data_IF_859660932319
#
_entry.id   IF_859660932319
#
_cell.length_a   1.000
_cell.length_b   1.000
_cell.length_c   1.000
_cell.angle_alpha   90.00
_cell.angle_beta   90.00
_cell.angle_gamma   90.00
#
_symmetry.space_group_name_H-M   'P 1'
#
loop_
_entity.id
_entity.type
_entity.pdbx_description
1 polymer ?
#
# COMPACT_ATOMS: atom_id res chain seq x y z
N UNK A 1 1.17 10.04 21.39
CA UNK A 1 2.43 8.55 20.81
C UNK A 1 2.51 9.07 19.15
N UNK A 2 3.29 8.89 19.04
CA UNK A 2 4.08 9.75 17.76
C UNK A 2 4.70 8.73 16.61
N UNK A 3 3.76 8.78 15.46
CA UNK A 3 4.45 8.04 14.03
C UNK A 3 5.70 8.89 13.99
N UNK A 4 6.91 7.93 13.73
CA UNK A 4 7.94 8.31 13.09
C UNK A 4 7.99 7.66 11.27
N UNK A 5 8.93 8.07 10.64
CA UNK A 5 9.53 7.90 9.55
C UNK A 5 9.85 6.38 9.32
N UNK A 6 10.33 5.86 10.69
CA UNK A 6 10.73 4.41 10.26
C UNK A 6 9.43 3.66 10.41
N UNK A 7 7.92 4.02 11.25
CA UNK A 7 6.93 3.27 11.29
C UNK A 7 6.37 3.51 9.81
N UNK A 8 6.27 4.43 9.13
CA UNK A 8 5.81 4.81 7.77
C UNK A 8 6.42 4.17 6.63
N UNK A 9 7.74 3.52 6.94
CA UNK A 9 8.11 3.19 5.80
C UNK A 9 8.39 1.37 5.97
N UNK A 10 7.88 0.93 7.17
CA UNK A 10 7.69 -0.23 7.53
C UNK A 10 6.10 -0.40 7.39
N UNK A 11 5.20 0.93 7.64
CA UNK A 11 3.63 0.66 6.99
C UNK A 11 4.10 0.00 4.71
N UNK A 12 4.98 1.23 4.56
CA UNK A 12 4.74 0.74 3.47
C UNK A 12 5.50 -0.40 2.47
N UNK A 13 6.12 -0.78 3.47
CA UNK A 13 6.85 -2.11 2.97
C UNK A 13 5.72 -2.68 3.19
N UNK A 14 4.80 -2.91 4.43
CA UNK A 14 3.91 -3.95 4.16
C UNK A 14 2.89 -4.05 3.64
N UNK A 15 2.47 -2.79 2.85
CA UNK A 15 1.84 -2.53 2.06
C UNK A 15 1.88 -3.26 0.63
N UNK A 16 2.91 -3.17 0.56
CA UNK A 16 4.07 -3.87 -1.08
C UNK A 16 4.37 -5.07 -0.87
N UNK A 17 4.56 -5.91 0.80
CA UNK A 17 4.48 -7.38 0.44
C UNK A 17 2.84 -7.80 0.12
N UNK A 18 1.98 -7.02 0.58
CA UNK A 18 0.65 -7.40 0.73
C UNK A 18 -0.10 -7.75 -0.67
N UNK A 19 0.40 -6.87 -1.19
CA UNK A 19 0.30 -6.42 -2.17
C UNK A 19 0.60 -7.54 -3.40
N UNK A 20 1.88 -8.33 -3.36
CA UNK A 20 2.27 -9.63 -3.92
C UNK A 20 2.06 -10.50 -3.32
N UNK A 21 0.85 -11.00 -2.18
CA UNK A 21 0.69 -11.78 -1.58
C UNK A 21 2.35 -12.56 -0.73
N UNK A 22 3.38 -11.73 -0.47
CA UNK A 22 4.34 -11.96 0.19
C UNK A 22 4.42 -12.45 1.90
N UNK A 23 4.20 -13.73 1.97
CA UNK A 23 3.85 -13.83 3.42
C UNK A 23 5.03 -13.57 4.28
N UNK A 24 6.63 -14.21 3.49
CA UNK A 24 7.70 -13.60 4.78
C UNK A 24 7.95 -12.69 4.65
N UNK A 25 7.77 -11.66 3.56
CA UNK A 25 7.98 -9.99 4.07
C UNK A 25 7.39 -9.61 4.80
N UNK A 26 5.50 -9.67 4.87
CA UNK A 26 4.94 -9.35 5.99
C UNK A 26 5.23 -9.73 7.05
N UNK A 27 5.70 -11.10 7.47
CA UNK A 27 6.44 -11.62 8.75
C UNK A 27 7.60 -11.44 9.35
N UNK A 28 8.65 -10.47 8.47
CA UNK A 28 9.95 -9.92 8.97
C UNK A 28 9.15 -8.32 9.13
N UNK A 29 8.41 -7.74 8.18
CA UNK A 29 7.83 -6.55 8.43
C UNK A 29 6.95 -6.48 10.34
N UNK A 30 6.19 -7.48 10.42
CA UNK A 30 5.37 -8.00 11.68
C UNK A 30 6.84 -8.06 12.67
N UNK A 31 7.79 -9.18 12.23
CA UNK A 31 8.80 -9.50 13.67
C UNK A 31 9.55 -8.22 13.96
N UNK A 32 9.77 -7.23 13.23
CA UNK A 32 11.03 -6.29 13.62
C UNK A 32 9.57 -5.24 14.15
N UNK A 33 8.75 -4.67 14.02
CA UNK A 33 7.89 -3.86 14.59
C UNK A 33 7.14 -4.68 16.14
N UNK A 34 7.20 -5.81 16.38
CA UNK A 34 7.71 -6.18 17.72
C UNK A 34 8.39 -6.34 18.62
N UNK A 35 9.69 -6.81 17.88
CA UNK A 35 10.65 -6.13 18.43
C UNK A 35 11.11 -5.13 19.06
N UNK A 36 10.45 -3.55 18.31
CA UNK A 36 10.44 -2.56 18.26
C UNK A 36 9.36 -2.03 19.24
N UNK A 37 8.61 -3.20 19.54
CA UNK A 37 7.09 -2.41 20.79
C UNK A 37 6.40 -1.28 20.07
N UNK A 38 5.98 -1.29 18.50
CA UNK A 38 5.77 -0.38 17.96
C UNK A 38 4.34 -0.77 16.61
N UNK A 39 3.81 -1.89 17.39
CA UNK A 39 2.54 -2.51 16.93
C UNK A 39 1.37 -1.42 16.37
N UNK A 40 1.09 -0.91 17.44
CA UNK A 40 -0.02 0.29 17.47
C UNK A 40 0.73 1.43 16.37
N UNK A 41 1.46 2.05 16.33
CA UNK A 41 2.20 3.19 15.59
C UNK A 41 1.83 2.50 13.84
N UNK A 42 2.54 1.15 13.97
CA UNK A 42 2.86 0.36 12.03
C UNK A 42 1.34 0.80 11.66
N UNK A 43 -0.24 0.18 13.08
CA UNK A 43 -1.54 0.31 12.76
C UNK A 43 -1.84 1.65 11.58
N UNK A 44 -1.39 2.41 12.78
CA UNK A 44 -1.79 4.00 12.56
C UNK A 44 -1.16 4.53 11.28
N UNK A 45 0.46 4.25 10.90
CA UNK A 45 1.03 4.05 9.74
C UNK A 45 0.52 3.95 8.63
N UNK A 46 -0.15 2.51 8.65
CA UNK A 46 -0.84 2.06 7.20
C UNK A 46 -2.17 2.80 7.30
N UNK A 47 -2.99 3.06 8.45
CA UNK A 47 -4.46 3.67 8.04
C UNK A 47 -3.79 5.09 7.82
N UNK A 48 -2.91 6.15 8.03
CA UNK A 48 -2.65 7.56 7.73
C UNK A 48 -1.72 6.92 5.78
N UNK A 49 -1.59 6.05 5.21
CA UNK A 49 -1.03 5.53 4.12
C UNK A 49 -2.06 5.61 3.20
N UNK A 50 -3.32 4.92 3.45
CA UNK A 50 -4.72 4.68 2.71
C UNK A 50 -5.63 6.09 3.16
N UNK A 51 -5.12 6.93 3.85
CA UNK A 51 -6.52 7.88 3.96
C UNK A 51 -5.30 9.14 3.04
N UNK A 52 -4.14 9.09 2.59
CA UNK A 52 -3.52 9.83 1.97
C UNK A 52 -3.41 9.09 0.49
N UNK A 53 -3.25 7.85 0.27
CA UNK A 53 -3.19 7.16 -0.63
C UNK A 53 -4.41 7.20 -1.37
N UNK A 54 -6.03 6.63 -1.46
CA UNK A 54 -7.47 6.97 -1.40
C UNK A 54 -7.42 8.11 -1.93
N UNK A 55 -7.80 8.92 -1.52
CA UNK A 55 -7.88 10.06 -2.55
C UNK A 55 -7.02 10.39 -3.31
N UNK A 56 -6.07 10.14 -3.62
CA UNK A 56 -4.87 10.53 -4.57
C UNK A 56 -5.66 10.00 -5.59
N UNK A 57 -5.87 8.39 -5.51
CA UNK A 57 -6.87 7.71 -6.67
C UNK A 57 -8.10 8.24 -7.04
N UNK A 58 -8.59 8.88 -6.29
CA UNK A 58 -10.14 9.09 -6.59
C UNK A 58 -9.75 11.31 -7.16
N UNK A 59 -8.73 10.99 -7.18
CA UNK A 59 -8.51 12.14 -8.18
C UNK A 59 -8.92 12.34 -9.56
N UNK A 60 -9.44 13.31 -10.30
CA UNK A 60 -9.71 13.65 -11.82
C UNK A 60 -8.93 12.77 -12.82
N UNK A 61 -7.26 13.38 -12.44
CA UNK A 61 -6.46 12.66 -12.78
C UNK A 61 -5.89 10.86 -12.74
N UNK A 62 -6.82 10.32 -11.71
CA UNK A 62 -6.32 9.25 -11.12
C UNK A 62 -7.44 8.31 -11.38
N UNK A 63 -8.55 8.82 -11.80
CA UNK A 63 -9.46 8.17 -12.34
C UNK A 63 -9.59 8.05 -13.94
N UNK A 64 -9.20 9.10 -14.61
CA UNK A 64 -8.76 9.12 -16.03
C UNK A 64 -7.58 8.24 -15.87
N UNK A 65 -6.62 8.19 -15.49
CA UNK A 65 -5.53 6.72 -15.78
C UNK A 65 -6.23 5.83 -15.30
N UNK A 66 -6.92 5.24 -14.43
CA UNK A 66 -7.75 4.10 -14.25
C UNK A 66 -8.44 3.68 -15.63
N UNK A 67 -8.93 4.49 -15.66
CA UNK A 67 -10.11 4.42 -17.02
C UNK A 67 -9.54 3.84 -18.15
N UNK A 68 -8.18 5.24 -18.50
CA UNK A 68 -7.51 4.86 -19.87
C UNK A 68 -6.74 3.53 -19.81
N UNK A 69 -6.44 3.25 -18.88
CA UNK A 69 -5.84 1.49 -18.29
C UNK A 69 -6.22 0.23 -18.56
N UNK A 70 -7.66 0.64 -17.86
CA UNK A 70 -8.65 -0.47 -17.99
C UNK A 70 -9.33 -0.76 -19.62
N UNK A 71 -9.16 0.26 -20.05
CA UNK A 71 -9.48 -0.04 -21.73
C UNK A 71 -8.34 -0.04 -22.24
N UNK A 72 -7.39 0.24 -22.45
CA UNK A 72 -6.12 -0.60 -22.96
C UNK A 72 -6.12 -2.43 -22.39
N UNK A 73 -6.38 -2.66 -21.27
CA UNK A 73 -5.97 -4.18 -21.01
C UNK A 73 -7.36 -4.29 -21.55
N UNK A 74 -8.84 -4.16 -21.37
CA UNK A 74 -9.60 -4.98 -22.35
C UNK A 74 -9.38 -4.79 -23.75
N UNK A 75 -9.00 -4.17 -24.38
CA UNK A 75 -8.52 -4.12 -25.74
C UNK A 75 -7.52 -5.05 -26.17
N UNK A 76 -6.68 -5.41 -25.27
CA UNK A 76 -5.21 -6.26 -25.57
C UNK A 76 -6.41 -7.85 -25.28
N UNK A 77 -7.29 -7.72 -24.49
CA UNK A 77 -8.08 -9.46 -24.97
C UNK A 77 -8.58 -9.56 -25.95
N UNK A 78 -9.33 -8.29 -26.80
CA UNK A 78 -9.64 -8.68 -28.13
C UNK A 78 -8.80 -8.85 -29.43
N UNK A 79 -7.52 -9.27 -29.17
CA UNK A 79 -7.04 -9.07 -29.95
C UNK A 79 -6.40 -10.90 -30.63
N UNK A 80 -6.55 -11.70 -31.60
CA UNK A 80 -6.39 -12.82 -31.27
C UNK A 80 -5.43 -13.76 -31.55
#
# INVERSE_FOLDING_TARGET
MSITAADNRRAAALVAHHARRDFDGINAILGETTEAKRATELIFAVLDLYQELVPAVHTPLGLQFLSSYLHRVAGIEETP
#
